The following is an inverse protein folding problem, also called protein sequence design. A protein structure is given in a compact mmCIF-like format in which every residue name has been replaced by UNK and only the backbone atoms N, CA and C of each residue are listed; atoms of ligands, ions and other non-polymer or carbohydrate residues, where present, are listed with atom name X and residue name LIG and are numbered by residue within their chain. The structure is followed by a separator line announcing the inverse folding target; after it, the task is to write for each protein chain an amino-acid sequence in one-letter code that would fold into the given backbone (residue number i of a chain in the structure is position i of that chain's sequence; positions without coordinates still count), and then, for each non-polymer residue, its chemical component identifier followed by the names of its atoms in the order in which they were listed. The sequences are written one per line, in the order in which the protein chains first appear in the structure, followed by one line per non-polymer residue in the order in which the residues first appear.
data_IF_296781128603
#
_entry.id   IF_296781128603
#
_cell.length_a   1.000
_cell.length_b   1.000
_cell.length_c   1.000
_cell.angle_alpha   90.00
_cell.angle_beta   90.00
_cell.angle_gamma   90.00
#
_symmetry.space_group_name_H-M   'P 1'
#
loop_
_entity.id
_entity.type
_entity.pdbx_description
1 polymer ?
#
# COMPACT_ATOMS: atom_id res chain seq x y z
N UNK A 1 -17.52 36.55 16.54
CA UNK A 1 -18.42 35.43 17.15
C UNK A 1 -17.32 34.25 16.38
N UNK A 2 -16.02 33.99 17.13
CA UNK A 2 -15.05 33.54 16.61
C UNK A 2 -15.04 31.88 16.62
N UNK A 3 -15.54 31.07 15.83
CA UNK A 3 -15.20 29.31 15.38
C UNK A 3 -14.18 28.93 16.42
N UNK A 4 -14.17 27.94 17.21
CA UNK A 4 -13.02 27.56 17.78
C UNK A 4 -11.81 26.76 16.88
N UNK A 5 -10.60 26.88 16.58
CA UNK A 5 -10.48 26.14 15.48
C UNK A 5 -10.54 24.52 15.30
N UNK A 6 -11.14 24.12 14.24
CA UNK A 6 -11.49 22.60 14.21
C UNK A 6 -9.82 22.03 14.46
N UNK A 7 -9.98 20.71 14.83
CA UNK A 7 -8.77 19.84 14.66
C UNK A 7 -8.85 19.22 13.64
N UNK A 8 -8.06 19.67 12.47
CA UNK A 8 -6.90 19.04 11.72
C UNK A 8 -5.93 18.22 11.98
N UNK A 9 -6.15 16.86 11.84
CA UNK A 9 -5.38 16.04 12.08
C UNK A 9 -4.50 15.89 10.72
N UNK A 10 -3.01 16.22 10.75
CA UNK A 10 -2.48 16.63 9.61
C UNK A 10 -1.65 15.63 9.44
N UNK A 11 -1.51 14.67 8.67
CA UNK A 11 -1.01 13.54 8.35
C UNK A 11 -0.55 13.61 7.01
N UNK A 12 0.99 13.43 6.53
CA UNK A 12 1.63 13.35 5.31
C UNK A 12 2.34 11.86 5.67
N UNK A 13 2.14 11.50 3.97
CA UNK A 13 2.82 10.10 4.06
C UNK A 13 2.99 10.54 2.59
N UNK A 14 4.27 9.94 2.06
CA UNK A 14 5.29 9.59 1.22
C UNK A 14 5.19 8.00 0.59
N UNK A 15 4.97 7.58 -0.74
CA UNK A 15 4.65 5.97 -0.99
C UNK A 15 5.45 6.15 -1.84
N UNK A 16 6.47 4.65 -2.35
CA UNK A 16 7.02 4.44 -2.91
C UNK A 16 7.01 2.65 -3.56
N UNK A 17 6.21 2.73 -5.09
CA UNK A 17 6.30 1.34 -5.00
C UNK A 17 7.15 1.04 -6.51
N UNK A 18 7.12 -0.50 -6.32
CA UNK A 18 8.45 -0.82 -7.38
C UNK A 18 7.47 -2.39 -7.56
N UNK A 19 7.15 -2.30 -8.88
CA UNK A 19 6.63 -3.42 -9.45
C UNK A 19 6.80 -4.74 -10.32
N UNK A 20 7.41 -5.60 -10.85
CA UNK A 20 7.56 -6.29 -12.09
C UNK A 20 6.42 -7.77 -11.71
N UNK A 21 5.92 -7.56 -13.31
CA UNK A 21 4.77 -8.84 -14.16
C UNK A 21 5.82 -9.61 -15.52
N UNK A 22 5.02 -10.70 -15.12
CA UNK A 22 5.37 -11.88 -16.55
C UNK A 22 4.61 -12.34 -17.23
N UNK A 23 3.92 -11.34 -18.43
CA UNK A 23 2.68 -12.17 -19.18
C UNK A 23 3.27 -13.46 -20.05
N UNK A 24 2.35 -14.80 -20.02
CA UNK A 24 2.64 -15.89 -20.56
C UNK A 24 1.49 -16.17 -21.76
N UNK A 25 1.70 -15.56 -22.65
CA UNK A 25 0.63 -15.51 -23.63
C UNK A 25 0.01 -16.53 -24.38
N UNK A 26 0.57 -18.05 -23.75
CA UNK A 26 0.03 -18.81 -24.71
C UNK A 26 -1.52 -19.12 -23.49
N UNK A 27 -1.20 -18.84 -21.95
CA UNK A 27 -2.39 -19.16 -21.39
C UNK A 27 -3.03 -18.35 -20.89
N UNK A 28 -3.04 -16.92 -21.53
CA UNK A 28 -3.21 -15.68 -21.09
C UNK A 28 -3.01 -15.18 -19.78
N UNK A 29 -2.37 -15.72 -18.50
CA UNK A 29 -2.15 -15.29 -17.77
C UNK A 29 -1.11 -14.53 -17.55
N UNK A 30 -1.62 -13.49 -16.29
CA UNK A 30 -0.05 -12.27 -16.04
C UNK A 30 0.29 -13.18 -14.13
N UNK A 31 1.59 -12.68 -14.50
CA UNK A 31 1.94 -13.08 -12.58
C UNK A 31 3.08 -11.86 -12.34
N UNK A 32 3.10 -11.19 -11.03
CA UNK A 32 4.11 -10.57 -10.81
C UNK A 32 3.79 -10.38 -9.01
N UNK A 33 4.80 -9.43 -8.79
CA UNK A 33 4.89 -9.07 -7.53
C UNK A 33 5.19 -7.35 -7.64
N UNK A 34 5.23 -6.99 -5.94
CA UNK A 34 5.03 -5.58 -6.04
C UNK A 34 5.78 -5.54 -4.41
N UNK A 35 6.88 -4.55 -4.29
CA UNK A 35 7.04 -4.06 -3.21
C UNK A 35 6.80 -2.76 -2.84
N UNK A 36 6.08 -2.23 -1.92
CA UNK A 36 5.64 -0.61 -1.48
C UNK A 36 6.37 -0.43 -0.40
N UNK A 37 6.59 0.73 -0.28
CA UNK A 37 7.46 1.32 1.03
C UNK A 37 6.61 2.98 1.16
N UNK A 38 6.14 3.06 2.66
CA UNK A 38 5.47 4.01 2.84
C UNK A 38 6.13 4.56 4.17
N UNK A 39 6.32 5.68 3.95
CA UNK A 39 7.05 6.71 4.68
C UNK A 39 5.77 7.72 5.46
N UNK A 40 5.52 7.79 6.89
CA UNK A 40 4.16 8.36 7.68
C UNK A 40 4.21 8.99 8.65
N UNK A 41 4.43 10.34 8.76
CA UNK A 41 4.41 11.09 9.79
C UNK A 41 3.00 11.59 10.17
N UNK A 42 3.10 11.25 11.55
CA UNK A 42 1.22 11.19 11.67
C UNK A 42 1.84 12.65 13.40
N UNK A 43 1.05 13.67 13.31
CA UNK A 43 1.27 14.51 14.02
C UNK A 43 0.11 14.43 14.77
N UNK A 44 0.16 14.27 16.27
CA UNK A 44 -1.28 14.02 16.72
C UNK A 44 -0.89 15.26 17.88
N UNK A 45 -1.86 15.82 18.31
CA UNK A 45 -2.11 16.66 19.61
C UNK A 45 -1.45 16.35 20.93
N UNK A 46 -1.24 15.31 21.02
CA UNK A 46 -0.95 14.51 22.20
C UNK A 46 1.01 13.93 22.14
N UNK A 47 1.27 13.80 21.09
CA UNK A 47 2.53 12.89 20.75
C UNK A 47 2.92 12.41 18.79
N UNK A 48 4.25 13.03 18.50
CA UNK A 48 4.56 12.31 17.26
C UNK A 48 4.75 11.17 17.53
N UNK A 49 4.11 10.60 16.28
CA UNK A 49 4.76 9.19 15.67
C UNK A 49 5.12 8.83 14.33
N UNK A 50 6.23 8.49 14.73
CA UNK A 50 6.71 8.23 12.97
C UNK A 50 6.62 6.78 12.75
N UNK A 51 6.32 6.09 11.86
CA UNK A 51 5.18 4.81 10.75
C UNK A 51 5.99 4.37 9.59
N UNK A 52 6.89 3.32 9.60
CA UNK A 52 7.46 3.06 8.16
C UNK A 52 6.69 2.04 8.25
N UNK A 53 5.87 1.63 6.73
CA UNK A 53 5.35 0.59 6.40
C UNK A 53 6.34 0.13 5.62
N UNK A 54 6.37 -0.94 5.17
CA UNK A 54 6.70 -2.00 3.97
C UNK A 54 5.40 -2.77 3.67
N UNK A 55 5.39 -3.13 2.68
CA UNK A 55 4.85 -4.37 1.74
C UNK A 55 5.18 -4.98 1.26
N UNK A 56 4.74 -6.08 0.82
CA UNK A 56 4.68 -7.23 -0.47
C UNK A 56 3.53 -7.55 -1.15
N UNK A 57 3.36 -7.47 -2.31
CA UNK A 57 2.04 -8.32 -2.64
C UNK A 57 2.75 -8.58 -4.07
N UNK A 58 2.06 -9.81 -3.96
CA UNK A 58 2.09 -10.52 -5.03
C UNK A 58 0.66 -10.82 -5.70
N UNK A 59 0.75 -10.75 -7.18
CA UNK A 59 -0.72 -11.18 -7.90
C UNK A 59 -0.62 -12.13 -9.41
N UNK A 60 -1.92 -13.02 -9.21
CA UNK A 60 -2.04 -13.53 -10.76
C UNK A 60 -3.18 -13.55 -11.00
N UNK A 61 -3.31 -13.17 -12.46
CA UNK A 61 -4.58 -12.54 -13.18
C UNK A 61 -4.58 -13.62 -14.20
N UNK A 62 -5.83 -14.36 -15.02
CA UNK A 62 -6.07 -14.67 -16.20
C UNK A 62 -7.48 -14.61 -16.95
N UNK A 63 -7.13 -14.34 -17.90
CA UNK A 63 -8.36 -14.32 -19.11
C UNK A 63 -8.44 -15.47 -19.47
N UNK A 64 -9.68 -15.72 -19.58
CA UNK A 64 -9.71 -17.21 -20.34
C UNK A 64 -10.64 -16.11 -21.97
N UNK A 65 -10.56 -17.66 -22.82
CA UNK A 65 -11.24 -17.42 -24.01
C UNK A 65 -12.69 -16.85 -23.96
N UNK A 66 -13.70 -17.36 -23.41
CA UNK A 66 -14.94 -16.78 -22.96
C UNK A 66 -14.78 -15.44 -22.66
N UNK A 67 -13.96 -14.84 -22.66
CA UNK A 67 -13.74 -13.34 -21.94
C UNK A 67 -14.31 -13.13 -20.51
N UNK A 68 -13.88 -14.31 -19.96
CA UNK A 68 -14.62 -14.00 -17.89
C UNK A 68 -12.90 -13.90 -17.73
N UNK A 69 -12.97 -13.05 -16.44
CA UNK A 69 -11.13 -13.16 -15.61
C UNK A 69 -11.69 -13.63 -14.19
N UNK A 70 -10.18 -14.46 -13.80
CA UNK A 70 -9.64 -14.28 -12.10
C UNK A 70 -8.74 -13.50 -11.76
N UNK A 71 -8.89 -12.63 -11.06
CA UNK A 71 -7.65 -11.96 -10.23
C UNK A 71 -7.33 -12.16 -8.64
N UNK A 72 -6.17 -12.96 -8.27
CA UNK A 72 -5.85 -12.86 -7.54
C UNK A 72 -4.52 -12.07 -6.84
N UNK A 73 -4.97 -11.79 -5.77
CA UNK A 73 -3.72 -10.71 -5.12
C UNK A 73 -3.26 -11.06 -3.61
N UNK A 74 -2.59 -11.38 -3.40
CA UNK A 74 -1.94 -11.32 -1.79
C UNK A 74 -0.98 -10.49 -1.75
N UNK A 75 -1.26 -9.74 0.01
CA UNK A 75 -0.82 -8.40 0.23
C UNK A 75 0.13 -8.90 1.70
N UNK A 76 1.16 -8.41 2.10
CA UNK A 76 1.75 -8.77 3.31
C UNK A 76 2.37 -7.50 3.73
N UNK A 77 2.12 -6.59 5.03
CA UNK A 77 2.61 -5.51 5.43
C UNK A 77 3.09 -5.82 6.80
N UNK A 78 4.18 -5.43 6.85
CA UNK A 78 5.25 -4.93 8.15
C UNK A 78 5.00 -3.36 8.49
N UNK A 79 4.17 -2.93 9.76
CA UNK A 79 4.39 -1.50 10.11
C UNK A 79 5.16 -1.60 11.24
N UNK A 80 6.32 -1.11 11.36
CA UNK A 80 7.58 -0.79 12.32
C UNK A 80 7.30 0.53 12.73
N UNK A 81 6.77 0.93 14.11
CA UNK A 81 7.09 1.63 15.04
C UNK A 81 7.84 1.79 15.97
N UNK A 82 8.62 3.05 15.17
CA UNK A 82 9.50 3.56 16.24
C UNK A 82 8.82 4.51 17.30
N UNK A 83 8.41 3.09 18.31
CA UNK A 83 7.99 4.13 19.30
C UNK A 83 8.71 5.70 20.36
N UNK A 84 7.89 6.38 20.33
CA UNK A 84 8.50 7.14 21.22
C UNK A 84 8.62 6.72 22.59
N UNK A 85 10.02 7.39 23.27
CA UNK A 85 10.39 6.29 24.82
C UNK A 85 9.71 6.76 25.42
#
# INVERSE_FOLDING_TARGET
MKTKPGYEFLSDSVNGFLGIHVNMQSTMIEVGGALNYTDTDLDLVNGSGDGDIYGAALYASRLFENGSFIDLIGRYGHLINIGTK
#
